data_IF_103440514176
#
_entry.id   IF_103440514176
#
_cell.length_a   1.000
_cell.length_b   1.000
_cell.length_c   1.000
_cell.angle_alpha   90.00
_cell.angle_beta   90.00
_cell.angle_gamma   90.00
#
_symmetry.space_group_name_H-M   'P 1'
#
loop_
_entity.id
_entity.type
_entity.pdbx_description
1 polymer ?
#
# COMPACT_ATOMS: atom_id res chain seq x y z
N UNK A 1 15.24 3.66 3.22
CA UNK A 1 14.21 3.89 2.02
C UNK A 1 12.88 4.40 2.20
N UNK A 2 12.14 4.75 1.99
CA UNK A 2 10.38 5.13 2.55
C UNK A 2 10.08 3.49 2.41
N UNK A 3 10.25 2.72 1.81
CA UNK A 3 9.74 0.84 1.67
C UNK A 3 10.44 0.52 2.91
N UNK A 4 12.09 0.86 3.48
CA UNK A 4 12.42 -0.06 4.64
C UNK A 4 11.92 0.56 5.75
N UNK A 5 11.72 1.96 6.03
CA UNK A 5 11.24 2.24 7.10
C UNK A 5 9.71 1.36 7.59
N UNK A 6 8.52 1.70 6.29
CA UNK A 6 7.20 1.21 6.61
C UNK A 6 7.25 -0.40 6.59
N UNK A 7 8.17 -1.31 6.53
CA UNK A 7 8.39 -2.40 6.65
C UNK A 7 8.41 -2.76 7.82
N UNK A 8 9.15 -1.96 8.44
CA UNK A 8 9.46 -1.98 10.00
C UNK A 8 8.08 -1.38 10.67
N UNK A 9 7.62 -0.52 10.22
CA UNK A 9 5.96 0.13 10.81
C UNK A 9 5.15 -1.50 11.01
N UNK A 10 4.95 -1.79 9.86
CA UNK A 10 4.31 -3.56 9.61
C UNK A 10 4.00 -4.27 10.47
N UNK A 11 5.47 -4.33 11.52
CA UNK A 11 6.31 -4.75 12.64
C UNK A 11 5.38 -4.77 14.00
N UNK A 12 4.59 -3.41 13.99
CA UNK A 12 4.83 -2.54 15.28
C UNK A 12 3.38 -3.40 16.00
N UNK A 13 3.51 -3.07 17.44
CA UNK A 13 2.81 -3.87 18.29
C UNK A 13 1.78 -3.23 18.13
N UNK A 14 1.20 -2.08 18.01
CA UNK A 14 -0.27 -1.16 17.37
C UNK A 14 -0.73 -1.52 16.53
N UNK A 15 -1.92 -1.70 15.90
CA UNK A 15 -2.48 -2.33 15.49
C UNK A 15 -2.83 -0.98 14.33
N UNK A 16 -3.35 0.02 14.00
CA UNK A 16 -3.59 1.23 13.60
C UNK A 16 -2.09 1.57 12.66
N UNK A 17 -1.08 1.50 13.60
CA UNK A 17 0.28 1.48 12.66
C UNK A 17 0.55 0.65 11.88
N UNK A 18 0.68 -0.25 12.15
CA UNK A 18 0.31 -1.46 11.01
C UNK A 18 -0.26 -1.35 9.69
N UNK A 19 -2.08 -1.42 10.06
CA UNK A 19 -3.03 -0.76 9.33
C UNK A 19 -2.54 0.13 8.63
N UNK A 20 -1.65 1.09 8.33
CA UNK A 20 -1.38 2.51 7.73
C UNK A 20 -0.05 2.31 7.22
N UNK A 21 0.96 1.66 7.70
CA UNK A 21 1.99 0.91 7.12
C UNK A 21 1.65 0.07 5.87
N UNK A 22 1.12 -0.65 6.11
CA UNK A 22 0.46 -2.04 4.65
C UNK A 22 -0.32 -1.07 3.60
N UNK A 23 -1.19 -0.28 3.81
CA UNK A 23 -2.06 0.60 2.90
C UNK A 23 -0.72 1.90 2.34
N UNK A 24 0.27 1.80 3.35
CA UNK A 24 1.38 3.08 2.52
C UNK A 24 2.37 2.15 1.38
N UNK A 25 2.66 1.03 2.10
CA UNK A 25 3.31 -0.04 1.03
C UNK A 25 2.82 -0.30 0.12
N UNK A 26 1.48 -0.54 0.25
CA UNK A 26 0.75 -0.78 -1.34
C UNK A 26 1.05 0.28 -2.12
N UNK A 27 0.50 1.54 -2.01
CA UNK A 27 0.90 2.69 -2.56
C UNK A 27 2.37 2.93 -3.31
N UNK A 28 3.27 2.62 -2.64
CA UNK A 28 4.99 2.67 -2.82
C UNK A 28 4.73 1.32 -3.84
N UNK A 29 4.84 0.21 -3.77
CA UNK A 29 4.86 -0.67 -4.44
C UNK A 29 3.63 -0.75 -5.82
N UNK A 30 3.00 -0.22 -5.79
CA UNK A 30 1.85 -0.06 -6.79
C UNK A 30 2.46 0.50 -8.33
N UNK A 31 2.08 -0.93 -8.81
CA UNK A 31 2.82 -0.95 -11.00
C UNK A 31 4.24 -1.09 -10.81
N UNK A 32 4.83 -1.97 -9.70
CA UNK A 32 5.91 -2.36 -9.65
C UNK A 32 6.04 -3.50 -10.35
N UNK A 33 6.73 -3.56 -10.92
CA UNK A 33 6.61 -5.32 -12.14
C UNK A 33 7.66 -6.35 -10.93
N UNK A 34 8.12 -7.39 -11.15
CA UNK A 34 8.97 -8.67 -10.42
C UNK A 34 10.33 -8.48 -11.10
N UNK A 35 9.91 -8.31 -11.87
CA UNK A 35 11.74 -8.25 -12.53
C UNK A 35 12.45 -6.54 -12.10
N UNK A 36 11.93 -5.63 -12.19
CA UNK A 36 12.12 -4.63 -11.46
C UNK A 36 12.46 -4.52 -10.22
N UNK A 37 11.39 -5.00 -9.67
CA UNK A 37 11.53 -4.75 -7.87
C UNK A 37 11.28 -6.14 -6.64
N UNK A 38 11.93 -7.51 -7.17
CA UNK A 38 11.43 -8.71 -6.58
C UNK A 38 10.38 -8.63 -5.14
N UNK A 39 11.15 -8.06 -4.50
CA UNK A 39 10.31 -7.25 -3.25
C UNK A 39 8.70 -7.67 -2.99
N UNK A 40 8.29 -6.77 -4.30
CA UNK A 40 6.99 -7.02 -4.63
C UNK A 40 6.17 -8.28 -4.42
N UNK A 41 6.84 -9.21 -4.55
CA UNK A 41 6.12 -10.24 -4.22
C UNK A 41 6.10 -10.84 -2.33
N UNK A 42 7.34 -10.35 -1.90
CA UNK A 42 6.66 -10.26 -0.44
C UNK A 42 6.01 -9.67 -0.18
N UNK A 43 6.06 -8.23 -0.32
CA UNK A 43 5.06 -7.22 -0.17
C UNK A 43 3.68 -7.95 -0.47
N UNK A 44 3.21 -8.93 -1.37
CA UNK A 44 1.96 -9.33 -1.78
C UNK A 44 1.60 -10.24 -0.78
N UNK A 45 2.65 -11.41 -0.30
CA UNK A 45 2.53 -12.43 0.46
C UNK A 45 2.27 -12.32 1.88
N UNK A 46 2.96 -11.56 2.58
CA UNK A 46 2.60 -9.84 3.59
C UNK A 46 1.51 -9.98 3.43
N UNK A 47 0.31 -9.45 2.57
CA UNK A 47 -0.76 -8.82 2.59
C UNK A 47 -1.77 -10.10 2.55
N UNK A 48 -1.52 -10.81 1.50
CA UNK A 48 -2.12 -12.50 1.79
C UNK A 48 -2.29 -13.13 3.21
N UNK A 49 -1.27 -13.08 3.84
CA UNK A 49 -1.07 -13.93 5.44
C UNK A 49 -1.29 -12.83 6.12
N UNK A 50 -1.44 -11.52 6.53
CA UNK A 50 -2.14 -10.79 7.42
C UNK A 50 -3.32 -10.94 7.11
N UNK A 51 -4.37 -11.21 5.88
CA UNK A 51 -5.54 -11.71 5.78
C UNK A 51 -5.80 -12.85 6.37
N UNK A 52 -5.27 -13.65 5.84
CA UNK A 52 -5.74 -15.24 6.53
C UNK A 52 -5.32 -16.07 7.51
N UNK A 53 -4.47 -14.85 8.68
CA UNK A 53 -3.92 -15.21 10.07
C UNK A 53 -5.24 -14.95 10.87
N UNK A 54 -5.67 -16.30 11.68
CA UNK A 54 -6.76 -16.01 12.83
C UNK A 54 -6.26 -14.76 13.50
N UNK A 55 -5.26 -14.68 13.67
CA UNK A 55 -4.78 -14.08 15.18
C UNK A 55 -4.19 -12.72 14.97
N UNK A 56 -4.76 -12.01 13.87
CA UNK A 56 -4.24 -10.87 13.60
C UNK A 56 -5.10 -9.77 13.90
N UNK A 57 -5.06 -8.75 14.39
CA UNK A 57 -6.08 -7.89 14.57
C UNK A 57 -7.26 -7.04 13.60
N UNK A 58 -8.46 -6.95 13.55
CA UNK A 58 -9.32 -6.95 13.09
C UNK A 58 -8.81 -5.33 11.94
N UNK A 59 -8.22 -4.47 13.10
CA UNK A 59 -8.05 -3.46 12.10
C UNK A 59 -6.45 -3.56 11.18
N UNK A 60 -5.70 -4.54 11.03
CA UNK A 60 -4.55 -4.59 11.11
C UNK A 60 -5.31 -5.51 9.18
N UNK A 61 -5.70 -6.31 9.75
CA UNK A 61 -6.75 -6.97 8.27
C UNK A 61 -7.52 -6.16 7.64
N UNK A 62 -8.13 -5.29 7.94
CA UNK A 62 -8.94 -4.18 7.03
C UNK A 62 -8.21 -3.31 6.09
N UNK A 63 -6.73 -2.80 7.01
CA UNK A 63 -5.81 -2.37 6.17
C UNK A 63 -4.93 -3.76 5.29
N UNK A 64 -4.64 -4.63 5.45
CA UNK A 64 -4.41 -5.40 4.69
C UNK A 64 -5.24 -5.71 2.96
N UNK A 65 -6.69 -5.82 3.37
CA UNK A 65 -7.23 -5.94 2.39
C UNK A 65 -7.40 -4.75 1.65
N UNK A 66 -7.41 -3.57 2.42
CA UNK A 66 -7.28 -2.14 1.07
C UNK A 66 -6.38 -2.34 0.40
N UNK A 67 -5.00 -2.78 1.05
CA UNK A 67 -4.11 -2.55 0.91
C UNK A 67 -3.67 -3.33 -0.80
N UNK A 68 -3.72 -4.90 -0.67
CA UNK A 68 -4.11 -5.93 -1.30
C UNK A 68 -5.08 -5.27 -3.14
N UNK A 69 -6.32 -4.90 -2.81
CA UNK A 69 -6.75 -4.32 -3.51
C UNK A 69 -6.33 -2.49 -5.02
N UNK A 70 -5.53 -1.88 -3.37
CA UNK A 70 -4.80 -0.78 -4.09
C UNK A 70 -3.36 -1.37 -4.85
N UNK A 71 -2.76 -2.26 -4.50
CA UNK A 71 -1.52 -2.67 -5.23
C UNK A 71 -2.12 -2.93 -6.92
N UNK A 72 -3.34 -3.82 -6.78
CA UNK A 72 -3.78 -4.24 -7.84
C UNK A 72 -4.35 -3.52 -8.86
N UNK A 73 -4.47 -2.07 -8.05
CA UNK A 73 -6.04 -1.24 -9.21
C UNK A 73 -6.00 -1.20 -10.32
N UNK A 74 -7.18 -1.34 -11.16
CA UNK A 74 -7.27 -1.15 -12.66
C UNK A 74 -6.34 -2.42 -13.28
N UNK A 75 -5.92 -3.40 -12.91
CA UNK A 75 -5.48 -4.88 -13.02
C UNK A 75 -3.91 -4.47 -13.35
N UNK A 76 -3.73 -3.84 -12.32
CA UNK A 76 -2.13 -2.92 -12.38
C UNK A 76 -1.63 -2.32 -13.22
N UNK A 77 -2.56 -1.69 -13.83
CA UNK A 77 -2.28 -0.61 -15.11
C UNK A 77 -3.12 0.66 -14.45
N UNK A 78 -3.37 0.97 -13.06
CA UNK A 78 -3.57 1.86 -12.50
C UNK A 78 -2.54 2.60 -11.25
N UNK A 79 -2.11 3.89 -11.37
CA UNK A 79 -1.34 4.15 -10.55
C UNK A 79 -2.08 5.42 -9.60
N UNK A 80 -1.39 6.05 -8.54
CA UNK A 80 -1.88 7.75 -8.01
C UNK A 80 -0.91 8.46 -8.23
N UNK A 81 -1.57 9.52 -9.03
CA UNK A 81 -0.41 10.19 -9.17
C UNK A 81 -1.40 11.72 -9.36
N UNK A 82 -0.13 12.27 -8.64
CA UNK A 82 -0.71 14.09 -8.15
C UNK A 82 -0.14 14.80 -9.12
N UNK A 83 1.02 14.64 -10.02
CA UNK A 83 1.38 15.46 -10.63
C UNK A 83 1.30 14.79 -12.38
N UNK A 84 0.93 16.52 -12.85
CA UNK A 84 0.86 15.68 -14.54
C UNK A 84 2.95 15.22 -14.83
N UNK A 85 2.66 15.02 -15.82
CA UNK A 85 3.99 14.62 -16.03
C UNK A 85 4.58 16.06 -16.82
N UNK A 86 3.89 16.96 -16.80
CA UNK A 86 4.31 18.39 -16.99
C UNK A 86 4.55 19.39 -16.07
N UNK A 87 4.49 18.60 -14.68
CA UNK A 87 4.67 18.82 -13.42
C UNK A 87 3.30 19.84 -13.13
N UNK A 88 1.61 19.82 -13.36
CA UNK A 88 1.15 20.61 -13.19
C UNK A 88 0.50 19.71 -12.22
N UNK A 89 -0.08 20.10 -10.87
CA UNK A 89 -0.79 19.48 -9.57
C UNK A 89 -2.36 18.93 -10.19
N UNK A 90 -2.33 18.09 -10.13
CA UNK A 90 -3.84 17.13 -10.27
C UNK A 90 -4.61 17.48 -9.18
N UNK A 91 -4.99 18.22 -9.36
CA UNK A 91 -6.48 18.88 -8.03
C UNK A 91 -7.12 17.38 -7.45
N UNK A 92 -7.75 17.08 -8.47
CA UNK A 92 -8.50 16.08 -7.82
C UNK A 92 -7.85 14.94 -7.51
N UNK A 93 -6.97 14.34 -7.90
CA UNK A 93 -6.35 13.39 -7.04
C UNK A 93 -5.81 13.69 -6.14
N UNK A 94 -5.42 15.00 -5.72
CA UNK A 94 -4.56 15.71 -4.47
C UNK A 94 -6.07 15.23 -3.36
N UNK A 95 -7.12 16.07 -3.93
CA UNK A 95 -8.21 15.85 -2.92
C UNK A 95 -8.71 14.83 -2.56
N UNK A 96 -8.70 13.77 -3.81
CA UNK A 96 -9.37 12.71 -3.52
C UNK A 96 -8.08 11.83 -2.79
N UNK A 97 -6.89 11.84 -2.50
CA UNK A 97 -5.99 11.14 -1.34
C UNK A 97 -6.12 11.93 -0.43
N UNK A 98 -6.25 12.81 0.32
CA UNK A 98 -6.40 13.47 1.04
C UNK A 98 -7.81 13.35 1.91
N UNK A 99 -9.42 12.69 0.87
CA UNK A 99 -10.11 12.59 1.38
C UNK A 99 -10.22 11.00 2.08
N UNK A 100 -9.77 10.43 1.51
CA UNK A 100 -9.34 8.55 1.67
C UNK A 100 -8.71 8.31 3.07
N UNK A 101 -7.72 9.33 3.24
CA UNK A 101 -6.89 9.02 4.66
C UNK A 101 -8.19 9.34 5.90
#
# INVERSE_FOLDING_TARGET
>A
SASEILERLAADPSDFVRQGALIALAMVYMQHSEARTPKVIEIRKLFEKTIGDMHEDVMTKFGAILAYGIIDSGGRNSSIALTSLSGHRRMTAVVGLALFT
#
